data_IF_197327001174
#
_entry.id   IF_197327001174
#
_cell.length_a   1.000
_cell.length_b   1.000
_cell.length_c   1.000
_cell.angle_alpha   90.00
_cell.angle_beta   90.00
_cell.angle_gamma   90.00
#
_symmetry.space_group_name_H-M   'P 1'
#
loop_
_entity.id
_entity.type
_entity.pdbx_description
1 polymer ?
#
# COMPACT_ATOMS: atom_id res chain seq x y z
N UNK A 1 -24.20 20.59 28.75
CA UNK A 1 -24.46 19.94 27.28
C UNK A 1 -23.02 19.31 26.90
N UNK A 2 -22.58 19.20 27.26
CA UNK A 2 -20.88 18.39 27.22
C UNK A 2 -20.82 17.87 25.73
N UNK A 3 -19.98 18.01 24.68
CA UNK A 3 -20.12 17.40 23.53
C UNK A 3 -18.73 16.17 23.89
N UNK A 4 -19.18 15.30 23.60
CA UNK A 4 -18.07 14.07 23.42
C UNK A 4 -17.31 14.04 22.82
N UNK A 5 -16.22 14.63 23.02
CA UNK A 5 -14.80 14.64 21.68
C UNK A 5 -14.63 13.33 21.75
N UNK A 6 -15.07 12.62 20.34
CA UNK A 6 -15.05 11.45 19.83
C UNK A 6 -13.78 11.14 19.24
N UNK A 7 -13.36 9.64 20.10
CA UNK A 7 -12.02 9.55 19.01
C UNK A 7 -12.37 9.10 17.70
N UNK A 8 -11.47 9.51 16.88
CA UNK A 8 -11.43 9.62 15.30
C UNK A 8 -12.11 8.51 14.86
N UNK A 9 -13.05 8.36 14.19
CA UNK A 9 -14.16 6.77 14.02
C UNK A 9 -12.99 6.53 12.94
N UNK A 10 -12.90 5.02 13.29
CA UNK A 10 -12.07 3.99 12.15
C UNK A 10 -12.56 3.98 11.04
N UNK A 11 -13.30 3.88 11.23
CA UNK A 11 -14.13 3.73 9.81
C UNK A 11 -14.06 4.82 8.62
N UNK A 12 -14.01 5.55 9.36
CA UNK A 12 -13.69 7.46 8.76
C UNK A 12 -12.58 7.25 8.40
N UNK A 13 -11.65 7.16 9.39
CA UNK A 13 -10.05 7.22 8.97
C UNK A 13 -9.58 6.32 7.54
N UNK A 14 -10.38 5.22 7.49
CA UNK A 14 -10.29 3.75 6.68
C UNK A 14 -11.29 4.91 5.03
N UNK A 15 -12.00 5.25 5.78
CA UNK A 15 -12.72 5.90 4.26
C UNK A 15 -11.49 6.85 3.51
N UNK A 16 -11.47 7.72 4.58
CA UNK A 16 -10.09 8.79 4.01
C UNK A 16 -9.25 7.75 2.84
N UNK A 17 -8.49 7.03 3.71
CA UNK A 17 -6.78 6.50 3.24
C UNK A 17 -7.89 5.91 1.78
N UNK A 18 -8.94 5.44 1.75
CA UNK A 18 -9.10 4.89 0.41
C UNK A 18 -9.51 5.93 -0.65
N UNK A 19 -10.27 6.81 -0.35
CA UNK A 19 -10.56 7.92 -1.03
C UNK A 19 -9.13 8.44 -1.98
N UNK A 20 -7.98 8.36 -0.97
CA UNK A 20 -6.73 9.21 -1.81
C UNK A 20 -6.56 9.07 -3.23
N UNK A 21 -6.46 7.81 -3.54
CA UNK A 21 -6.41 6.85 -4.94
C UNK A 21 -7.43 7.59 -5.69
N UNK A 22 -9.01 7.14 -5.93
CA UNK A 22 -9.89 7.69 -6.61
C UNK A 22 -9.46 9.41 -6.87
N UNK A 23 -9.35 10.21 -5.86
CA UNK A 23 -9.07 11.50 -5.78
C UNK A 23 -7.76 11.80 -6.68
N UNK A 24 -6.90 11.12 -6.38
CA UNK A 24 -5.59 11.35 -7.08
C UNK A 24 -5.72 11.47 -8.20
N UNK A 25 -6.34 10.05 -8.80
CA UNK A 25 -6.87 9.56 -10.64
C UNK A 25 -7.68 10.63 -11.02
N UNK A 26 -8.72 11.48 -10.33
CA UNK A 26 -9.74 12.51 -10.95
C UNK A 26 -8.97 13.33 -11.26
N UNK A 27 -7.55 14.35 -10.20
CA UNK A 27 -7.41 15.76 -9.72
C UNK A 27 -6.13 15.26 -11.08
N UNK A 28 -5.63 14.00 -11.30
CA UNK A 28 -4.61 13.81 -12.46
C UNK A 28 -5.18 14.04 -13.94
N UNK A 29 -6.52 13.89 -14.19
CA UNK A 29 -6.78 13.53 -15.63
C UNK A 29 -6.63 15.17 -16.39
N UNK A 30 -6.71 16.36 -15.80
CA UNK A 30 -6.27 17.70 -16.51
C UNK A 30 -4.54 17.56 -16.71
N UNK A 31 -3.93 17.08 -15.81
CA UNK A 31 -2.29 17.14 -15.57
C UNK A 31 -1.51 16.19 -16.63
N UNK A 32 -2.84 15.25 -16.72
CA UNK A 32 -2.39 14.21 -17.80
C UNK A 32 -2.35 14.71 -19.08
N UNK A 33 -4.03 15.32 -19.62
CA UNK A 33 -3.63 15.87 -20.81
C UNK A 33 -3.11 17.07 -21.03
N UNK A 34 -2.20 17.99 -20.12
CA UNK A 34 -1.65 19.03 -20.35
C UNK A 34 0.05 18.43 -20.44
N UNK A 35 0.55 17.11 -19.61
CA UNK A 35 1.86 17.25 -19.72
C UNK A 35 2.81 15.36 -20.14
N UNK A 36 1.23 14.41 -20.37
CA UNK A 36 1.77 13.20 -20.88
C UNK A 36 2.80 13.37 -21.73
N UNK A 37 2.81 14.46 -22.89
CA UNK A 37 3.94 14.95 -24.00
C UNK A 37 4.90 14.22 -23.64
N UNK A 38 5.79 14.67 -22.23
CA UNK A 38 6.80 14.82 -21.23
C UNK A 38 7.37 13.30 -20.69
N UNK A 39 6.60 12.51 -20.85
CA UNK A 39 6.75 10.97 -21.01
C UNK A 39 8.52 10.18 -20.83
N UNK A 40 8.57 10.66 -21.88
CA UNK A 40 10.26 10.28 -22.00
C UNK A 40 11.21 10.88 -21.78
N UNK A 41 10.86 12.16 -20.94
CA UNK A 41 11.53 13.23 -20.24
C UNK A 41 11.84 12.59 -19.04
N UNK A 42 10.70 12.47 -18.41
CA UNK A 42 10.29 11.88 -17.15
C UNK A 42 10.71 10.43 -16.79
N UNK A 43 11.05 9.70 -17.38
CA UNK A 43 11.15 8.65 -17.67
C UNK A 43 12.88 8.07 -17.32
N UNK A 44 13.52 9.18 -17.96
CA UNK A 44 14.95 9.56 -17.88
C UNK A 44 15.44 9.89 -16.89
N UNK A 45 14.88 10.89 -15.97
CA UNK A 45 15.17 10.85 -14.81
C UNK A 45 15.90 10.02 -13.64
N UNK A 46 16.61 9.89 -12.89
CA UNK A 46 17.33 9.37 -12.46
C UNK A 46 17.07 8.79 -11.75
N UNK A 47 15.91 9.49 -10.73
CA UNK A 47 15.08 9.00 -9.65
C UNK A 47 13.39 8.44 -9.75
N UNK A 48 13.30 8.60 -10.86
CA UNK A 48 12.01 8.03 -11.39
C UNK A 48 12.27 6.59 -11.70
N UNK A 49 13.89 6.53 -12.67
CA UNK A 49 14.31 5.14 -13.29
C UNK A 49 14.90 4.51 -11.81
N UNK A 50 15.06 4.69 -10.91
CA UNK A 50 15.02 3.94 -9.41
C UNK A 50 13.99 3.68 -8.59
N UNK A 51 12.91 4.61 -8.57
CA UNK A 51 11.69 3.94 -8.48
C UNK A 51 11.35 2.70 -9.03
N UNK A 52 11.12 3.17 -10.26
CA UNK A 52 10.76 2.09 -11.03
C UNK A 52 11.48 0.82 -11.05
N UNK A 53 13.14 0.83 -11.53
CA UNK A 53 13.45 -0.72 -11.84
C UNK A 53 13.69 -1.00 -9.89
N UNK A 54 13.33 -0.51 -8.97
CA UNK A 54 14.17 -1.08 -7.68
C UNK A 54 12.97 -1.12 -6.56
N UNK A 55 11.93 0.08 -6.80
CA UNK A 55 11.07 0.08 -5.73
C UNK A 55 9.45 -0.70 -6.31
N UNK A 56 9.31 -0.44 -7.45
CA UNK A 56 8.32 -1.06 -7.79
C UNK A 56 8.34 -2.42 -8.89
N UNK A 57 9.08 -2.32 -10.12
CA UNK A 57 9.27 -3.70 -10.87
C UNK A 57 9.80 -4.63 -10.88
N UNK A 58 10.68 -4.47 -10.26
CA UNK A 58 12.00 -5.88 -9.37
C UNK A 58 11.46 -6.24 -8.25
N UNK A 59 11.03 -5.38 -7.24
CA UNK A 59 11.24 -5.86 -5.62
C UNK A 59 9.62 -5.38 -5.03
N UNK A 60 8.85 -4.96 -5.72
CA UNK A 60 7.76 -4.45 -5.24
C UNK A 60 7.43 -5.39 -4.29
N UNK A 61 6.67 -6.70 -5.07
CA UNK A 61 5.90 -7.65 -4.01
C UNK A 61 7.24 -8.28 -2.85
N UNK A 62 8.27 -8.23 -2.97
CA UNK A 62 9.48 -8.49 -1.86
C UNK A 62 9.03 -6.92 -0.74
N UNK A 63 9.24 -6.00 -1.05
CA UNK A 63 9.01 -5.27 -0.33
C UNK A 63 7.87 -5.37 0.70
N UNK A 64 6.73 -5.62 -0.26
CA UNK A 64 5.16 -5.51 0.27
C UNK A 64 5.49 -6.57 1.34
N UNK A 65 5.84 -7.93 0.85
CA UNK A 65 5.63 -8.92 1.73
C UNK A 65 6.58 -8.76 3.33
N UNK A 66 7.47 -8.20 3.10
CA UNK A 66 8.58 -7.89 4.10
C UNK A 66 8.13 -6.60 4.87
N UNK A 67 7.06 -5.82 4.73
CA UNK A 67 6.97 -4.68 5.26
C UNK A 67 5.36 -5.30 6.42
N UNK A 68 4.91 -5.72 5.28
CA UNK A 68 3.58 -6.69 5.47
C UNK A 68 3.77 -7.12 7.22
N UNK A 69 4.54 -8.53 6.42
CA UNK A 69 4.98 -9.49 7.53
C UNK A 69 5.64 -8.86 9.12
N UNK A 70 6.60 -7.55 8.89
CA UNK A 70 6.99 -6.76 9.98
C UNK A 70 5.97 -5.97 10.87
N UNK A 71 4.77 -6.19 10.06
CA UNK A 71 3.87 -5.26 11.12
C UNK A 71 2.79 -6.27 11.66
N UNK A 72 2.66 -7.66 10.81
CA UNK A 72 2.06 -8.54 12.17
C UNK A 72 3.02 -8.99 13.25
N UNK A 73 4.45 -8.75 13.28
CA UNK A 73 5.53 -9.58 13.92
C UNK A 73 5.17 -8.63 15.18
N UNK A 74 5.20 -9.28 16.44
CA UNK A 74 5.33 -8.46 17.56
C UNK A 74 6.34 -9.69 18.41
N UNK A 75 7.00 -8.16 18.80
CA UNK A 75 8.90 -8.41 19.66
C UNK A 75 8.38 -7.83 20.91
N UNK A 76 8.43 -9.28 22.12
CA UNK A 76 7.96 -8.79 23.00
C UNK A 76 9.19 -9.70 23.67
N UNK A 77 10.03 -9.13 25.17
CA UNK A 77 11.39 -9.44 25.44
C UNK A 77 12.24 -10.25 25.33
N UNK A 78 12.39 -9.20 23.70
CA UNK A 78 13.58 -9.74 23.07
C UNK A 78 13.19 -10.72 21.64
N UNK A 79 11.99 -11.70 22.53
CA UNK A 79 11.50 -12.75 21.30
C UNK A 79 10.99 -12.04 20.51
N UNK A 80 10.79 -13.02 19.14
CA UNK A 80 9.89 -12.53 17.75
C UNK A 80 8.79 -13.63 18.23
N UNK A 81 7.65 -13.00 18.34
CA UNK A 81 6.68 -14.37 18.27
C UNK A 81 5.54 -13.57 16.93
N UNK A 82 5.08 -14.37 16.39
CA UNK A 82 4.27 -14.55 15.50
C UNK A 82 2.38 -14.98 16.46
N UNK A 83 1.95 -13.98 16.41
CA UNK A 83 0.40 -14.39 17.02
C UNK A 83 -0.72 -14.80 16.53
N UNK A 84 -0.17 -16.31 16.11
CA UNK A 84 -0.90 -16.88 14.97
C UNK A 84 -2.44 -17.41 15.67
N UNK A 85 -2.38 -17.47 16.51
CA UNK A 85 -4.18 -17.78 17.34
C UNK A 85 -4.48 -16.55 17.41
N UNK A 86 -4.38 -15.13 17.10
CA UNK A 86 -4.96 -13.98 16.91
C UNK A 86 -6.10 -14.06 15.81
N UNK A 87 -6.95 -13.80 15.88
CA UNK A 87 -8.07 -13.75 14.85
C UNK A 87 -7.47 -12.79 13.89
N UNK A 88 -7.20 -11.76 14.59
CA UNK A 88 -7.14 -10.55 13.55
C UNK A 88 -6.15 -10.52 12.63
N UNK A 89 -5.03 -11.31 13.16
CA UNK A 89 -3.53 -12.16 12.32
C UNK A 89 -4.06 -12.66 11.07
N UNK A 90 -4.89 -13.95 11.78
CA UNK A 90 -5.14 -15.21 10.77
C UNK A 90 -6.06 -13.76 9.61
N UNK A 91 -7.15 -13.05 9.82
CA UNK A 91 -7.50 -11.78 8.90
C UNK A 91 -6.50 -10.92 8.60
N UNK A 92 -5.64 -10.83 8.44
CA UNK A 92 -4.78 -10.50 7.68
C UNK A 92 -3.73 -10.72 7.24
N UNK A 93 -3.51 -12.13 7.22
CA UNK A 93 -3.11 -13.15 6.24
C UNK A 93 -3.94 -13.26 5.33
N UNK A 94 -5.55 -14.20 5.64
CA UNK A 94 -6.07 -14.31 4.47
C UNK A 94 -6.45 -12.90 3.67
N UNK A 95 -6.47 -11.86 3.76
CA UNK A 95 -6.34 -10.93 3.42
C UNK A 95 -5.09 -10.47 2.26
N UNK A 96 -4.01 -11.18 2.63
CA UNK A 96 -2.76 -10.82 2.02
C UNK A 96 -2.58 -11.59 1.20
N UNK A 97 -3.26 -13.44 1.56
CA UNK A 97 -3.11 -13.76 0.01
C UNK A 97 -4.51 -14.23 -0.66
N UNK A 98 -5.36 -13.18 -0.35
CA UNK A 98 -6.28 -13.15 -1.39
C UNK A 98 -5.89 -11.89 -2.63
N UNK A 99 -5.34 -11.34 -1.48
CA UNK A 99 -4.51 -10.01 -2.98
C UNK A 99 -3.59 -10.44 -3.56
N UNK A 100 -2.34 -11.30 -2.83
CA UNK A 100 -1.58 -12.19 -3.67
C UNK A 100 -1.87 -12.93 -5.05
N UNK A 101 -3.15 -13.55 -4.72
CA UNK A 101 -4.02 -14.41 -5.43
C UNK A 101 -4.78 -13.71 -6.63
N UNK A 102 -4.96 -12.43 -6.15
CA UNK A 102 -5.69 -11.49 -7.04
C UNK A 102 -4.85 -11.34 -8.33
N UNK A 103 -3.71 -10.32 -7.53
CA UNK A 103 -3.14 -9.83 -8.68
C UNK A 103 -1.99 -10.95 -9.75
N UNK A 104 -1.86 -11.75 -8.83
CA UNK A 104 -1.43 -13.22 -9.97
C UNK A 104 -2.13 -13.61 -11.29
N UNK A 105 -3.33 -13.40 -10.37
CA UNK A 105 -4.93 -14.16 -11.16
C UNK A 105 -4.38 -12.70 -12.63
N UNK A 106 -4.53 -11.63 -11.58
CA UNK A 106 -4.19 -10.35 -13.09
C UNK A 106 -3.34 -10.44 -13.99
N UNK A 107 -1.76 -10.49 -13.23
CA UNK A 107 -0.61 -10.26 -14.11
C UNK A 107 -0.10 -11.03 -14.52
N UNK A 108 0.10 -12.31 -13.89
CA UNK A 108 0.88 -13.88 -14.35
C UNK A 108 -0.01 -15.20 -14.45
N UNK A 109 -1.25 -14.95 -14.41
CA UNK A 109 -2.30 -16.18 -14.60
C UNK A 109 -1.35 -17.48 -14.96
N UNK A 110 -1.61 -18.32 -14.23
CA UNK A 110 -0.79 -19.91 -14.75
C UNK A 110 -1.26 -20.53 -15.69
N UNK A 111 -2.71 -20.61 -16.32
CA UNK A 111 -3.36 -21.37 -17.19
C UNK A 111 -3.65 -20.40 -18.18
N UNK A 112 -2.83 -20.01 -19.17
CA UNK A 112 -2.49 -18.98 -20.56
C UNK A 112 -1.93 -17.99 -20.05
N UNK A 113 -2.59 -17.10 -21.03
CA UNK A 113 -2.56 -15.07 -20.92
C UNK A 113 -3.10 -14.85 -19.52
N UNK A 114 -2.50 -13.80 -19.43
CA UNK A 114 -2.43 -12.92 -18.00
C UNK A 114 -4.31 -12.69 -18.66
N UNK A 115 -4.77 -11.86 -17.56
CA UNK A 115 -6.51 -11.44 -17.54
C UNK A 115 -6.22 -10.16 -18.13
N UNK A 116 -5.15 -9.49 -18.20
CA UNK A 116 -4.69 -7.81 -18.78
C UNK A 116 -4.60 -8.17 -20.22
N UNK A 117 -3.83 -8.86 -20.56
CA UNK A 117 -3.34 -9.21 -22.28
C UNK A 117 -4.58 -10.05 -22.74
N UNK A 118 -5.35 -10.67 -21.64
CA UNK A 118 -7.07 -11.39 -22.77
C UNK A 118 -7.82 -9.89 -22.61
N UNK A 119 -7.80 -9.00 -22.06
CA UNK A 119 -9.02 -7.65 -22.13
C UNK A 119 -7.96 -7.03 -23.03
N UNK A 120 -6.43 -6.83 -23.38
CA UNK A 120 -6.22 -5.92 -24.28
C UNK A 120 -6.81 -6.73 -25.83
N UNK A 121 -6.68 -7.62 -25.95
CA UNK A 121 -6.51 -8.94 -27.01
C UNK A 121 -8.20 -8.69 -26.92
N UNK A 122 -9.02 -8.63 -26.47
CA UNK A 122 -10.69 -8.86 -26.21
C UNK A 122 -10.98 -7.03 -26.89
N UNK A 123 -10.12 -6.46 -26.66
CA UNK A 123 -10.42 -4.67 -26.95
C UNK A 123 -9.84 -4.01 -28.03
N UNK A 124 -9.67 -5.37 -29.00
CA UNK A 124 -8.75 -5.44 -30.56
C UNK A 124 -7.39 -5.41 -31.02
N UNK A 125 -6.61 -5.73 -29.52
CA UNK A 125 -5.32 -5.78 -29.92
C UNK A 125 -4.80 -6.77 -30.56
N UNK A 126 -4.48 -6.97 -31.50
CA UNK A 126 -3.89 -7.68 -32.22
C UNK A 126 -1.90 -7.40 -32.83
N UNK A 127 -1.71 -8.98 -33.43
CA UNK A 127 -0.09 -9.46 -34.06
C UNK A 127 -0.35 -8.93 -35.15
N UNK A 128 0.66 -8.06 -36.33
CA UNK A 128 0.86 -8.18 -37.39
C UNK A 128 0.86 -9.33 -38.17
N UNK A 129 1.62 -10.20 -37.40
CA UNK A 129 1.86 -11.65 -37.63
C UNK A 129 -0.06 -12.50 -37.41
N UNK A 130 -0.12 -13.11 -38.10
CA UNK A 130 -1.38 -13.35 -38.52
C UNK A 130 -1.37 -15.06 -36.67
N UNK A 131 -2.40 -15.09 -36.80
CA UNK A 131 -2.60 -16.92 -35.54
C UNK A 131 -1.58 -16.79 -34.13
N UNK A 132 -1.05 -14.95 -34.08
CA UNK A 132 -0.62 -14.87 -32.47
C UNK A 132 -0.99 -13.57 -31.86
N UNK A 133 -1.51 -14.57 -30.89
CA UNK A 133 -2.24 -13.74 -29.99
C UNK A 133 -1.67 -13.41 -28.63
N UNK A 134 -0.41 -13.58 -28.64
CA UNK A 134 0.40 -12.97 -27.35
C UNK A 134 0.96 -12.00 -28.11
N UNK A 135 1.37 -11.07 -27.02
CA UNK A 135 2.14 -9.64 -26.84
C UNK A 135 3.58 -10.64 -26.79
N UNK A 136 4.03 -11.12 -26.46
CA UNK A 136 5.41 -11.84 -26.58
C UNK A 136 6.03 -12.47 -27.56
N UNK A 137 4.78 -13.35 -27.69
CA UNK A 137 5.15 -13.97 -28.89
C UNK A 137 5.43 -13.18 -30.55
N UNK A 138 4.37 -12.14 -30.70
CA UNK A 138 4.90 -11.33 -31.27
C UNK A 138 5.79 -10.81 -31.55
N UNK A 139 6.04 -10.52 -30.64
CA UNK A 139 7.14 -9.29 -30.95
C UNK A 139 8.85 -10.66 -30.96
N UNK A 140 8.86 -12.03 -30.41
CA UNK A 140 9.66 -12.80 -30.35
C UNK A 140 9.76 -13.37 -32.21
N UNK A 141 8.68 -12.91 -32.51
CA UNK A 141 8.29 -13.24 -34.51
C UNK A 141 8.58 -12.28 -35.45
N UNK A 142 9.45 -11.34 -34.69
CA UNK A 142 9.48 -9.97 -35.22
C UNK A 142 7.98 -9.02 -35.61
N UNK A 143 6.94 -9.28 -35.34
CA UNK A 143 6.02 -8.70 -35.85
C UNK A 143 5.52 -7.50 -34.55
N UNK A 144 4.82 -6.59 -34.73
CA UNK A 144 4.49 -5.56 -33.63
C UNK A 144 3.09 -5.35 -33.47
N UNK A 145 3.09 -4.91 -31.93
CA UNK A 145 1.62 -5.45 -31.92
C UNK A 145 1.33 -3.90 -31.71
N UNK A 146 -0.09 -4.02 -32.46
CA UNK A 146 -0.84 -3.19 -32.65
C UNK A 146 -2.60 -3.04 -31.71
N UNK A 147 -2.83 -1.89 -31.27
CA UNK A 147 -4.18 -0.96 -31.00
C UNK A 147 -4.09 -2.03 -29.40
N UNK A 148 -2.95 -1.90 -28.72
CA UNK A 148 -2.98 -2.76 -27.13
C UNK A 148 -3.64 -1.86 -26.21
N UNK A 149 -4.43 -2.18 -25.54
CA UNK A 149 -4.92 -1.41 -24.12
C UNK A 149 -4.16 -2.52 -23.44
N UNK A 150 -3.70 -1.53 -22.87
CA UNK A 150 -2.65 -1.74 -21.74
C UNK A 150 -2.67 -1.69 -20.47
N UNK A 151 -3.72 -2.21 -19.70
CA UNK A 151 -4.50 -2.01 -18.59
C UNK A 151 -3.06 -1.78 -17.21
N UNK A 152 -2.85 -0.44 -16.79
CA UNK A 152 -1.87 -0.77 -15.74
C UNK A 152 -1.49 -1.28 -14.57
N UNK A 153 -0.52 -2.31 -14.35
CA UNK A 153 -0.56 -2.65 -13.76
C UNK A 153 0.27 -2.22 -12.49
N UNK A 154 0.78 -1.22 -12.78
CA UNK A 154 1.67 -0.26 -11.93
C UNK A 154 0.28 0.21 -10.36
N UNK A 155 -0.36 0.76 -11.31
CA UNK A 155 -1.67 1.53 -10.65
C UNK A 155 -2.00 0.28 -9.54
N UNK A 156 -2.52 -1.20 -10.40
CA UNK A 156 -3.27 -2.01 -9.24
C UNK A 156 -2.70 -2.36 -8.24
N UNK A 157 -0.98 -2.52 -8.45
CA UNK A 157 -0.37 -3.06 -7.36
C UNK A 157 -0.28 -2.02 -6.44
N UNK A 158 0.31 -0.62 -6.77
CA UNK A 158 0.56 0.49 -5.93
C UNK A 158 -0.74 0.57 -4.94
N UNK A 159 -1.72 0.72 -5.82
CA UNK A 159 -2.90 0.93 -5.02
C UNK A 159 -3.43 0.11 -3.78
N UNK A 160 -3.38 -1.30 -4.32
CA UNK A 160 -3.82 -2.77 -3.09
C UNK A 160 -2.48 -2.33 -2.27
N UNK A 161 -1.52 -2.91 -2.45
CA UNK A 161 -0.31 -3.01 -1.60
C UNK A 161 -0.49 -1.79 -0.84
N UNK A 162 -0.47 -0.80 -1.13
CA UNK A 162 -0.58 0.71 -0.08
C UNK A 162 -1.81 0.31 0.54
N UNK A 163 -2.88 0.46 0.43
CA UNK A 163 -3.73 0.22 1.26
C UNK A 163 -4.13 -0.89 2.19
N UNK A 164 -3.54 -2.10 2.01
CA UNK A 164 -3.32 -3.42 2.77
C UNK A 164 -2.00 -2.79 3.59
N UNK A 165 -1.04 -2.23 3.64
CA UNK A 165 -0.27 -1.37 4.61
C UNK A 165 -0.91 -0.72 5.24
N UNK A 166 -1.88 0.30 4.81
CA UNK A 166 -2.34 1.27 5.53
C UNK A 166 -2.84 0.99 6.42
N UNK A 167 -4.30 -0.31 6.21
CA UNK A 167 -5.12 -0.73 7.08
C UNK A 167 -4.00 -1.90 8.58
N UNK A 168 -2.85 -2.09 7.66
CA UNK A 168 -1.93 -2.58 9.38
C UNK A 168 -1.86 -1.01 10.34
N UNK A 169 -0.97 -0.25 9.57
CA UNK A 169 -0.64 0.90 10.47
C UNK A 169 -1.48 2.22 10.99
N UNK A 170 -2.74 2.21 10.44
CA UNK A 170 -3.98 3.27 10.92
C UNK A 170 -3.97 3.59 12.10
N UNK A 171 -3.82 2.42 13.06
CA UNK A 171 -4.69 2.49 14.46
C UNK A 171 -3.25 2.57 15.22
N UNK A 172 -2.05 2.49 14.45
CA UNK A 172 -0.69 3.69 15.42
C UNK A 172 -0.48 4.60 14.98
N UNK A 173 -0.84 4.76 13.49
CA UNK A 173 -0.77 6.36 13.40
C UNK A 173 -1.38 7.65 13.84
N UNK A 174 -2.43 7.15 14.10
CA UNK A 174 -4.25 7.77 14.88
C UNK A 174 -3.22 8.25 16.75
N UNK A 175 -2.37 6.95 17.10
CA UNK A 175 -2.15 7.13 18.71
C UNK A 175 -1.15 7.71 18.56
N UNK A 176 0.02 8.17 17.16
CA UNK A 176 1.37 8.97 17.21
C UNK A 176 0.73 10.38 17.26
N UNK A 177 -0.31 10.43 16.31
CA UNK A 177 -0.30 11.74 15.96
C UNK A 177 -1.00 12.71 17.00
N UNK A 178 -2.06 11.73 17.73
CA UNK A 178 -2.58 12.73 18.97
C UNK A 178 -1.55 12.79 20.20
N UNK A 179 -0.74 11.71 20.04
CA UNK A 179 0.87 11.83 21.27
C UNK A 179 1.46 13.15 21.03
N UNK A 180 1.79 13.41 20.07
CA UNK A 180 2.70 14.55 19.51
C UNK A 180 2.29 15.85 19.74
N UNK A 181 1.16 16.04 19.93
CA UNK A 181 0.58 17.49 20.00
C UNK A 181 0.45 18.51 18.48
N UNK A 182 0.49 17.67 17.47
CA UNK A 182 0.00 18.65 16.41
C UNK A 182 -1.66 18.21 16.12
N UNK A 183 -2.61 18.71 17.14
CA UNK A 183 -4.06 19.27 17.64
C UNK A 183 -3.71 19.81 18.86
N UNK A 184 -4.38 20.89 18.27
CA UNK A 184 -4.63 21.78 18.83
C UNK A 184 -4.34 21.68 20.71
N UNK A 185 -4.05 22.54 21.01
CA UNK A 185 -3.28 22.21 23.13
C UNK A 185 -4.74 22.80 23.28
N UNK A 186 -5.26 21.69 24.30
CA UNK A 186 -6.16 22.33 25.50
C UNK A 186 -5.61 21.45 26.91
N UNK A 187 -4.71 22.10 27.56
CA UNK A 187 -4.71 21.70 28.99
C UNK A 187 -5.92 21.06 29.89
N UNK A 188 -6.11 19.54 30.06
CA UNK A 188 -6.87 19.50 31.06
C UNK A 188 -6.14 18.77 32.17
N UNK A 189 -5.53 19.39 32.95
CA UNK A 189 -4.92 18.83 34.47
C UNK A 189 -6.12 18.07 34.90
N UNK A 190 -6.10 17.39 35.16
CA UNK A 190 -6.75 16.44 36.20
C UNK A 190 -6.18 15.56 37.12
N UNK A 191 -6.17 16.13 38.40
CA UNK A 191 -6.11 15.50 39.53
C UNK A 191 -6.16 13.70 39.92
N UNK A 192 -4.61 13.53 40.42
CA UNK A 192 -5.04 12.18 40.93
C UNK A 192 -4.08 11.91 42.40
N UNK A 193 -5.05 12.58 43.36
CA UNK A 193 -4.84 12.29 44.77
C UNK A 193 -5.47 10.73 44.86
N UNK A 194 -4.37 9.95 44.74
CA UNK A 194 -4.71 8.84 46.07
C UNK A 194 -3.24 7.80 46.19
N UNK A 195 -3.06 8.33 47.69
CA UNK A 195 -2.54 7.64 48.58
C UNK A 195 -0.92 7.43 49.06
N UNK A 196 0.11 7.60 49.41
CA UNK A 196 1.54 6.82 49.45
C UNK A 196 1.45 5.58 50.77
N UNK A 197 2.00 4.80 49.93
CA UNK A 197 2.52 3.62 51.11
C UNK A 197 3.63 3.36 50.16
N UNK A 198 4.90 3.54 50.58
CA UNK A 198 6.57 2.15 50.95
C UNK A 198 6.75 0.97 49.98
N UNK A 199 7.32 1.26 49.38
CA UNK A 199 9.24 0.68 49.31
C UNK A 199 8.89 -1.06 48.69
N UNK A 200 9.08 -1.65 47.99
CA UNK A 200 10.12 -2.36 47.56
C UNK A 200 11.16 -1.96 46.05
N UNK A 201 12.24 -1.55 46.71
CA UNK A 201 13.62 -1.23 45.42
C UNK A 201 13.49 -2.98 45.11
N UNK A 202 13.34 -3.05 44.70
CA UNK A 202 13.81 -4.38 43.05
C UNK A 202 14.55 -3.58 42.05
N UNK A 203 15.54 -3.88 42.09
CA UNK A 203 16.44 -3.41 40.59
C UNK A 203 15.79 -3.85 39.18
N UNK A 204 15.20 -3.23 38.89
CA UNK A 204 14.38 -3.57 37.36
C UNK A 204 15.63 -2.75 35.98
N UNK A 205 16.75 -2.36 36.04
CA UNK A 205 17.72 -2.28 34.94
C UNK A 205 17.12 -2.88 34.14
N UNK A 206 16.67 -3.92 33.92
CA UNK A 206 16.97 -4.80 32.49
C UNK A 206 15.68 -4.83 32.01
N UNK A 207 14.38 -4.55 32.54
CA UNK A 207 12.96 -4.05 31.99
C UNK A 207 12.62 -3.04 31.68
N UNK A 208 13.44 -2.13 32.11
CA UNK A 208 13.14 -0.89 31.13
C UNK A 208 14.31 -0.81 29.63
N UNK A 209 15.47 -1.37 29.84
CA UNK A 209 16.19 -1.80 28.30
C UNK A 209 15.26 -2.13 27.71
N UNK A 210 14.33 -3.93 27.79
CA UNK A 210 13.82 -4.46 27.00
C UNK A 210 12.48 -3.65 26.21
N UNK A 211 11.80 -3.25 27.33
CA UNK A 211 10.59 -2.30 27.25
C UNK A 211 10.49 -1.03 25.82
N UNK A 212 11.91 -0.43 26.33
CA UNK A 212 12.49 0.31 25.04
C UNK A 212 12.95 -0.13 24.00
N UNK A 213 13.38 -1.21 24.22
CA UNK A 213 13.85 -1.57 22.92
C UNK A 213 12.78 -2.40 21.93
N UNK A 214 11.75 -2.93 22.62
CA UNK A 214 10.30 -3.12 22.07
C UNK A 214 9.61 -2.06 21.65
N UNK A 215 9.10 -0.69 21.71
CA UNK A 215 9.12 0.21 21.53
C UNK A 215 9.54 1.43 20.72
N UNK A 216 11.25 0.71 20.23
CA UNK A 216 11.77 1.43 19.17
C UNK A 216 11.63 0.62 18.03
N UNK A 217 11.69 -0.96 18.30
CA UNK A 217 11.51 -1.79 16.72
C UNK A 217 10.29 -1.13 16.21
N UNK A 218 9.16 -1.14 16.71
CA UNK A 218 7.63 -1.31 16.64
C UNK A 218 7.69 0.63 15.62
N UNK A 219 7.77 1.93 16.83
CA UNK A 219 8.30 2.76 15.95
C UNK A 219 8.98 2.76 14.33
N UNK A 220 10.20 2.51 14.20
CA UNK A 220 10.69 1.86 13.42
C UNK A 220 10.17 1.26 12.19
N UNK A 221 9.16 0.10 12.28
CA UNK A 221 8.38 -0.47 10.99
C UNK A 221 7.58 0.45 10.74
N UNK A 222 6.95 0.93 11.52
CA UNK A 222 5.82 2.35 11.40
C UNK A 222 6.73 3.55 10.44
N UNK A 223 7.62 3.93 10.46
CA UNK A 223 8.45 4.76 9.76
C UNK A 223 8.90 4.63 8.61
N UNK A 224 9.27 3.05 8.50
CA UNK A 224 9.29 2.54 7.12
C UNK A 224 8.39 2.18 6.24
N UNK A 225 7.06 1.68 7.26
CA UNK A 225 6.32 1.89 6.31
C UNK A 225 5.69 3.03 6.19
N UNK A 226 5.67 4.30 6.56
CA UNK A 226 5.35 4.84 5.99
C UNK A 226 6.06 5.80 4.64
N UNK A 227 7.56 5.68 4.79
CA UNK A 227 8.27 6.17 4.16
C UNK A 227 7.77 5.31 2.44
N UNK A 228 7.71 3.68 2.41
CA UNK A 228 7.09 3.03 1.27
C UNK A 228 6.33 3.40 0.82
N UNK A 229 4.84 3.12 1.76
CA UNK A 229 3.51 4.14 1.45
C UNK A 229 4.08 5.47 0.85
N UNK A 230 5.03 6.50 0.77
CA UNK A 230 5.32 7.75 0.46
C UNK A 230 5.67 7.69 -1.05
N UNK A 231 6.99 6.80 -1.41
CA UNK A 231 7.48 5.79 -2.28
C UNK A 231 6.36 5.43 -3.33
N UNK A 232 5.92 4.88 -2.97
CA UNK A 232 4.74 4.30 -3.76
C UNK A 232 3.83 4.82 -4.60
N UNK A 233 3.40 5.83 -3.65
CA UNK A 233 1.80 7.20 -3.43
C UNK A 233 3.10 8.06 -4.68
N UNK A 234 4.13 8.52 -4.39
CA UNK A 234 4.95 9.35 -5.66
C UNK A 234 5.03 8.21 -7.24
N UNK A 235 5.28 7.36 -6.87
CA UNK A 235 5.21 6.47 -8.36
C UNK A 235 4.25 5.87 -9.00
N UNK A 236 3.21 6.23 -7.82
CA UNK A 236 1.47 6.38 -8.46
C UNK A 236 1.19 7.96 -8.97
N UNK A 237 1.77 8.55 -8.57
CA UNK A 237 1.42 9.69 -9.27
C UNK A 237 2.30 10.43 -10.41
N UNK A 238 3.58 9.99 -10.60
CA UNK A 238 3.90 9.86 -11.95
C UNK A 238 3.43 9.08 -12.93
N UNK A 239 2.94 7.64 -12.48
CA UNK A 239 2.03 6.71 -13.37
C UNK A 239 0.90 7.67 -14.06
N UNK A 240 0.58 8.28 -12.45
CA UNK A 240 -1.10 8.71 -12.73
C UNK A 240 -1.24 10.12 -13.69
N UNK A 241 0.05 10.64 -14.12
CA UNK A 241 0.06 12.03 -14.91
C UNK A 241 0.86 12.00 -15.91
N UNK A 242 2.00 10.66 -16.34
CA UNK A 242 2.50 10.57 -17.11
C UNK A 242 2.62 9.27 -18.22
N UNK A 243 1.87 8.32 -17.75
CA UNK A 243 1.59 6.91 -18.66
C UNK A 243 0.43 6.46 -18.67
N UNK A 244 0.47 5.47 -19.62
CA UNK A 244 -1.11 5.08 -19.76
C UNK A 244 -2.35 5.92 -20.51
N UNK A 245 -2.96 5.92 -20.73
CA UNK A 245 -4.40 6.21 -21.26
C UNK A 245 -5.41 6.81 -19.85
N UNK A 246 -5.93 7.12 -19.67
CA UNK A 246 -7.30 7.49 -18.92
C UNK A 246 -8.09 5.89 -18.60
N UNK A 247 -9.12 5.21 -19.67
CA UNK A 247 -9.13 4.48 -19.58
C UNK A 247 -8.39 3.32 -19.06
N UNK A 248 -7.27 3.29 -19.38
CA UNK A 248 -6.39 1.97 -18.92
C UNK A 248 -5.91 2.18 -17.43
N UNK A 249 -5.58 3.33 -16.56
CA UNK A 249 -6.11 3.52 -15.54
C UNK A 249 -7.38 3.42 -14.41
N UNK A 250 -8.18 3.71 -14.85
CA UNK A 250 -9.53 3.58 -14.40
C UNK A 250 -9.82 2.09 -14.33
N UNK A 251 -9.20 0.79 -15.33
CA UNK A 251 -8.91 -0.49 -15.11
C UNK A 251 -8.10 -0.68 -14.24
N UNK A 252 -6.61 -0.01 -13.82
CA UNK A 252 -6.19 -0.47 -12.90
C UNK A 252 -6.12 -0.14 -11.71
N UNK A 253 -7.42 1.20 -11.62
CA UNK A 253 -8.01 1.68 -10.33
C UNK A 253 -8.59 0.70 -9.72
N UNK A 254 -9.70 0.71 -10.74
CA UNK A 254 -10.81 -0.61 -10.33
C UNK A 254 -10.39 -1.94 -9.62
N UNK A 255 -9.23 -2.65 -10.31
CA UNK A 255 -8.64 -3.59 -10.10
C UNK A 255 -7.94 -3.69 -8.47
N UNK A 256 -7.06 -2.57 -8.69
CA UNK A 256 -6.22 -2.57 -7.68
C UNK A 256 -7.23 -1.64 -5.77
N UNK A 257 -8.28 -1.63 -6.27
CA UNK A 257 -9.22 -1.05 -4.77
C UNK A 257 -9.76 -2.41 -4.86
N UNK A 258 -10.17 -3.44 -5.22
CA UNK A 258 -11.03 -4.42 -5.33
C UNK A 258 -10.89 -5.03 -3.97
N UNK A 259 -9.62 -5.77 -3.73
CA UNK A 259 -9.52 -6.40 -2.37
C UNK A 259 -9.49 -5.97 -1.16
N UNK A 260 -8.85 -4.89 -0.87
CA UNK A 260 -8.59 -3.71 0.13
C UNK A 260 -10.36 -3.11 0.23
N UNK A 261 -10.87 -2.62 -0.66
CA UNK A 261 -12.35 -2.58 -0.33
C UNK A 261 -13.33 -3.86 -0.03
N UNK A 262 -13.51 -5.25 -0.70
CA UNK A 262 -14.23 -6.21 -0.35
C UNK A 262 -14.00 -7.19 0.87
N UNK A 263 -12.94 -7.24 0.91
CA UNK A 263 -12.51 -8.01 2.36
C UNK A 263 -12.90 -6.78 3.74
N UNK A 264 -13.89 -6.43 4.03
CA UNK A 264 -14.08 -5.49 5.13
C UNK A 264 -13.81 -6.57 6.62
N UNK A 265 -13.47 -7.75 6.60
CA UNK A 265 -13.93 -8.76 7.46
C UNK A 265 -12.19 -8.83 7.89
N UNK A 266 -12.00 -8.07 9.09
CA UNK A 266 -10.88 -8.28 9.82
C UNK A 266 -11.45 -8.35 11.30
#
# INVERSE_FOLDING_TARGET
MWSVLTTPNPQLAWASVCSIYPIAYVVSIPLTLAFKRYNSYIGELWFVQFLERYIVRKYMFYWFSVIYAANLIQVENGRISLPIKDLWVIGAMKVYLCNLLWLTILLEWFFGSPIFERISVATGAHCTTPDIYREYQCEKAGGTWINAFDSSSHYTMLISNSLLIWRLILPYVGTVLSKTGLGTEMVVENDLESGPSQSSVGIDEGGSRLKAGSSFTKKAVLLISLLFITLWFISFCITSVFYHTIPEKLVGLICGMTVPLLLKSI
#
